data_IF_662688528484
#
_entry.id   IF_662688528484
#
_cell.length_a   1.000
_cell.length_b   1.000
_cell.length_c   1.000
_cell.angle_alpha   90.00
_cell.angle_beta   90.00
_cell.angle_gamma   90.00
#
_symmetry.space_group_name_H-M   'P 1'
#
loop_
_entity.id
_entity.type
_entity.pdbx_description
1 polymer ?
#
# COMPACT_ATOMS: atom_id res chain seq x y z
N UNK A 1 8.33 35.73 2.96
CA UNK A 1 7.33 34.84 3.57
C UNK A 1 7.09 33.90 2.89
N UNK A 2 7.47 32.33 3.36
CA UNK A 2 7.48 31.40 2.09
C UNK A 2 6.04 31.01 2.81
N UNK A 3 4.86 30.99 1.47
CA UNK A 3 3.76 30.35 1.22
C UNK A 3 3.81 29.08 1.75
N UNK A 4 3.12 28.74 2.80
CA UNK A 4 3.09 27.06 2.94
C UNK A 4 2.19 26.43 2.23
N UNK A 5 2.95 25.86 0.99
CA UNK A 5 1.80 24.74 0.05
C UNK A 5 1.05 23.62 1.10
N UNK A 6 -0.27 23.75 0.64
CA UNK A 6 -0.97 22.46 1.16
C UNK A 6 -0.86 21.85 0.33
N UNK A 7 -0.80 20.38 0.90
CA UNK A 7 -1.03 18.93 0.22
C UNK A 7 -2.37 18.34 0.48
N UNK A 8 -2.83 17.57 -0.73
CA UNK A 8 -3.33 16.75 -0.62
C UNK A 8 -2.85 14.87 -0.55
N UNK A 9 -3.40 14.62 0.55
CA UNK A 9 -2.98 13.08 0.93
C UNK A 9 -4.38 12.25 0.59
N UNK A 10 -4.61 10.75 -0.12
CA UNK A 10 -5.80 10.21 0.12
C UNK A 10 -4.78 8.68 -0.18
N UNK A 11 -5.17 8.03 0.94
CA UNK A 11 -4.85 6.57 1.20
C UNK A 11 -5.40 5.81 1.16
N UNK A 12 -5.47 4.43 0.99
CA UNK A 12 -6.36 3.45 1.07
C UNK A 12 -5.24 2.41 1.49
N UNK A 13 -6.25 1.66 2.31
CA UNK A 13 -5.77 0.17 3.17
C UNK A 13 -6.17 -0.95 2.05
N UNK A 14 -5.17 -1.77 1.13
CA UNK A 14 -5.45 -2.82 0.27
C UNK A 14 -4.94 -4.71 1.10
N UNK A 15 -5.32 -5.16 -0.05
CA UNK A 15 -5.65 -6.39 0.57
C UNK A 15 -5.81 -7.55 -0.55
N UNK A 16 -4.38 -7.47 -1.23
CA UNK A 16 -4.10 -8.45 -2.26
C UNK A 16 -3.61 -9.94 -2.39
N UNK A 17 -3.97 -10.22 -2.98
CA UNK A 17 -3.52 -11.69 -3.52
C UNK A 17 -1.92 -11.42 -4.28
N UNK A 18 -0.91 -12.45 -4.44
CA UNK A 18 0.11 -11.95 -5.81
C UNK A 18 -0.72 -12.33 -7.22
N UNK A 19 -1.87 -12.72 -7.05
CA UNK A 19 -2.85 -12.42 -8.62
C UNK A 19 -2.92 -11.51 -9.48
N UNK A 20 -3.82 -11.18 -7.94
CA UNK A 20 -4.41 -9.23 -8.03
C UNK A 20 -3.57 -8.60 -8.00
N UNK A 21 -2.25 -8.69 -7.40
CA UNK A 21 -1.38 -7.93 -7.32
C UNK A 21 -0.56 -7.58 -9.05
N UNK A 22 -0.20 -8.76 -9.33
CA UNK A 22 0.31 -8.96 -10.96
C UNK A 22 -0.58 -8.49 -11.82
N UNK A 23 -2.01 -8.26 -12.04
CA UNK A 23 -2.88 -7.83 -12.46
C UNK A 23 -2.98 -6.34 -12.03
N UNK A 24 -2.71 -6.28 -11.60
CA UNK A 24 -2.71 -4.46 -11.18
C UNK A 24 -1.79 -4.17 -11.52
N UNK A 25 -0.58 -4.39 -11.01
CA UNK A 25 0.45 -4.13 -11.75
C UNK A 25 0.81 -4.07 -13.21
N UNK A 26 -0.14 -4.96 -14.07
CA UNK A 26 0.02 -4.62 -15.73
C UNK A 26 -1.19 -3.75 -15.86
N UNK A 27 -1.75 -3.56 -15.33
CA UNK A 27 -3.11 -2.61 -15.47
C UNK A 27 -2.44 -0.82 -14.94
N UNK A 28 -2.19 -1.26 -14.47
CA UNK A 28 -0.62 0.20 -13.94
C UNK A 28 -0.09 0.53 -15.07
N UNK A 29 1.02 -0.49 -15.58
CA UNK A 29 1.77 -0.27 -16.36
C UNK A 29 1.52 0.26 -17.89
N UNK A 30 0.36 -0.58 -18.06
CA UNK A 30 -0.63 -0.13 -19.45
C UNK A 30 -0.93 1.26 -19.20
N UNK A 31 -1.45 1.80 -17.87
CA UNK A 31 -2.11 3.80 -18.09
C UNK A 31 -1.22 4.06 -17.47
N UNK A 32 -0.09 4.05 -16.99
CA UNK A 32 0.94 4.45 -16.72
C UNK A 32 2.58 3.96 -17.06
N UNK A 33 2.25 4.25 -18.30
CA UNK A 33 3.93 3.62 -18.94
C UNK A 33 5.58 4.36 -18.68
N UNK A 34 4.75 5.35 -18.40
CA UNK A 34 6.29 6.31 -18.09
C UNK A 34 6.28 6.26 -16.51
N UNK A 35 5.40 5.51 -15.47
CA UNK A 35 5.51 5.67 -14.32
C UNK A 35 7.03 4.56 -14.17
N UNK A 36 7.78 5.16 -12.94
CA UNK A 36 8.96 4.28 -12.62
C UNK A 36 8.47 3.83 -11.23
N UNK A 37 8.86 2.86 -10.52
CA UNK A 37 8.96 2.26 -9.47
C UNK A 37 10.19 1.70 -8.78
N UNK A 38 10.22 2.14 -7.53
CA UNK A 38 11.29 1.47 -6.35
C UNK A 38 13.09 1.66 -7.18
N UNK A 39 13.53 2.40 -6.87
CA UNK A 39 15.13 2.45 -7.33
C UNK A 39 16.08 2.50 -6.86
N UNK A 40 17.47 1.58 -7.15
CA UNK A 40 18.18 1.12 -6.61
C UNK A 40 19.72 1.55 -7.07
N UNK A 41 21.13 1.94 -6.15
CA UNK A 41 21.81 1.91 -6.97
C UNK A 41 22.26 0.93 -7.82
N UNK A 42 22.91 0.64 -8.61
CA UNK A 42 23.06 -0.69 -9.45
C UNK A 42 24.13 -1.63 -9.01
N UNK A 43 25.08 -0.96 -7.86
CA UNK A 43 26.04 -1.43 -7.32
C UNK A 43 25.91 -0.75 -5.88
N UNK A 44 25.93 -1.61 -4.82
CA UNK A 44 26.31 -1.12 -3.36
C UNK A 44 27.36 -0.88 -2.54
N UNK A 45 28.53 -1.12 -3.63
CA UNK A 45 29.63 -0.87 -3.22
C UNK A 45 30.76 -1.21 -4.02
N UNK A 46 31.54 0.21 -3.61
CA UNK A 46 32.84 0.56 -4.92
C UNK A 46 32.64 2.76 -4.32
N UNK A 47 34.10 3.05 -5.09
CA UNK A 47 34.36 4.23 -4.62
C UNK A 47 33.53 5.24 -5.74
N UNK A 48 32.81 4.86 -7.01
CA UNK A 48 32.55 5.56 -8.02
C UNK A 48 30.85 5.58 -7.42
N UNK A 49 29.82 6.72 -7.96
CA UNK A 49 28.56 7.16 -7.94
C UNK A 49 27.91 5.90 -9.01
N UNK A 50 27.14 5.40 -8.06
CA UNK A 50 26.41 3.93 -9.00
C UNK A 50 25.39 4.65 -9.57
N UNK A 51 24.96 4.39 -10.86
CA UNK A 51 23.92 4.48 -11.96
C UNK A 51 22.61 3.94 -11.18
N UNK A 52 21.52 4.74 -10.97
CA UNK A 52 20.00 4.44 -10.56
C UNK A 52 19.12 3.36 -11.52
N UNK A 53 18.96 2.65 -10.86
CA UNK A 53 18.34 1.13 -11.41
C UNK A 53 16.77 1.18 -11.07
N UNK A 54 15.80 1.83 -12.07
CA UNK A 54 14.44 1.70 -11.83
C UNK A 54 13.61 -0.10 -12.15
N UNK A 55 12.75 0.30 -11.47
CA UNK A 55 11.81 -0.73 -12.25
C UNK A 55 10.56 -0.49 -12.76
N UNK A 56 10.15 -1.02 -13.69
CA UNK A 56 8.67 -0.64 -14.51
C UNK A 56 7.67 -1.01 -14.49
N UNK A 57 7.49 -2.04 -13.18
CA UNK A 57 6.50 -2.62 -13.21
C UNK A 57 6.46 -2.98 -11.34
N UNK A 58 5.68 -2.81 -10.59
CA UNK A 58 5.41 -2.62 -8.95
C UNK A 58 5.92 -4.58 -8.56
N UNK A 59 5.03 -4.82 -9.39
CA UNK A 59 5.15 -6.77 -8.92
C UNK A 59 6.17 -7.31 -9.16
N UNK A 60 7.35 -6.68 -10.13
CA UNK A 60 9.05 -6.93 -10.32
C UNK A 60 9.63 -6.46 -9.36
N UNK A 61 9.47 -5.89 -8.07
CA UNK A 61 10.06 -5.49 -7.14
C UNK A 61 10.15 -6.52 -5.90
N UNK A 62 11.78 -6.81 -6.14
CA UNK A 62 11.64 -7.67 -4.90
C UNK A 62 11.35 -7.59 -3.55
N UNK A 63 10.62 -8.57 -2.99
CA UNK A 63 9.80 -8.38 -1.65
C UNK A 63 10.58 -8.66 -0.33
N UNK A 64 12.25 -9.14 -0.88
CA UNK A 64 12.97 -9.33 0.18
C UNK A 64 14.17 -8.35 -0.28
N UNK A 65 14.45 -7.79 0.37
CA UNK A 65 15.99 -6.88 -0.03
C UNK A 65 16.22 -7.29 1.61
N UNK A 66 17.41 -7.86 1.48
CA UNK A 66 18.52 -8.26 2.53
C UNK A 66 19.16 -7.13 2.19
N UNK A 67 19.40 -5.76 2.75
CA UNK A 67 20.54 -4.49 1.73
C UNK A 67 19.93 -3.78 0.76
N UNK A 68 18.21 -2.89 1.03
CA UNK A 68 17.94 -1.89 0.60
C UNK A 68 18.11 -1.01 1.44
N UNK A 69 18.15 0.21 1.25
CA UNK A 69 18.28 1.31 2.32
C UNK A 69 16.66 1.84 2.20
N UNK A 70 16.11 1.41 1.81
CA UNK A 70 14.70 1.91 2.50
C UNK A 70 14.01 0.62 4.11
N UNK A 71 14.41 1.79 4.75
CA UNK A 71 14.12 0.85 6.14
C UNK A 71 12.60 1.02 6.63
N UNK A 72 12.32 1.97 5.74
CA UNK A 72 10.40 2.28 5.92
C UNK A 72 10.00 1.21 4.48
N UNK A 73 9.23 0.22 4.44
CA UNK A 73 8.56 -0.74 3.57
C UNK A 73 7.97 -0.23 2.99
N UNK A 74 8.51 0.79 1.79
CA UNK A 74 7.73 1.98 1.12
C UNK A 74 8.21 1.95 -0.47
N UNK A 75 6.91 1.65 -1.53
CA UNK A 75 7.60 1.61 -2.69
C UNK A 75 7.09 2.66 -3.52
N UNK A 76 7.84 4.17 -3.53
CA UNK A 76 7.42 5.03 -4.55
C UNK A 76 7.07 4.76 -6.09
N UNK A 77 6.03 5.67 -6.71
CA UNK A 77 5.78 5.24 -8.13
C UNK A 77 5.32 7.07 -8.83
N UNK A 78 6.16 7.32 -9.31
CA UNK A 78 6.89 8.32 -9.48
C UNK A 78 6.49 8.29 -11.56
N UNK A 79 5.64 9.48 -11.52
CA UNK A 79 4.98 9.67 -13.09
C UNK A 79 6.11 10.51 -14.26
N UNK A 80 7.03 11.13 -13.59
CA UNK A 80 8.32 11.66 -14.03
C UNK A 80 9.65 10.91 -14.92
N UNK A 81 9.88 10.28 -15.87
CA UNK A 81 10.78 9.20 -16.38
C UNK A 81 12.00 10.34 -16.46
N UNK A 82 11.72 11.46 -16.19
CA UNK A 82 13.17 11.83 -16.85
C UNK A 82 13.88 12.26 -14.77
N UNK A 83 12.43 12.44 -13.63
CA UNK A 83 13.29 12.83 -12.58
C UNK A 83 14.05 11.79 -12.01
N UNK A 84 15.51 11.91 -11.29
CA UNK A 84 16.61 11.46 -10.68
C UNK A 84 16.93 11.74 -8.80
N UNK A 85 17.29 11.10 -7.97
CA UNK A 85 17.37 11.33 -7.02
C UNK A 85 18.75 11.84 -7.06
N UNK A 86 19.08 13.13 -6.52
CA UNK A 86 20.08 14.07 -6.20
C UNK A 86 20.96 13.18 -5.28
N UNK A 87 20.50 12.78 -4.66
CA UNK A 87 21.64 12.28 -3.28
C UNK A 87 21.91 11.03 -3.21
N UNK A 88 22.56 10.30 -3.52
CA UNK A 88 23.33 9.03 -3.21
C UNK A 88 24.50 9.31 -1.80
N UNK A 89 24.13 9.03 -0.71
CA UNK A 89 25.49 9.49 0.15
C UNK A 89 25.57 7.81 0.31
N UNK A 90 26.93 8.19 0.99
CA UNK A 90 27.82 7.28 1.85
C UNK A 90 27.36 7.22 3.39
N UNK A 91 26.81 5.85 3.43
CA UNK A 91 26.12 5.70 4.30
C UNK A 91 27.31 4.59 5.41
N UNK A 92 27.92 4.73 5.99
CA UNK A 92 28.73 4.11 6.82
C UNK A 92 27.41 3.24 7.78
N UNK A 93 27.75 2.03 7.99
CA UNK A 93 26.55 1.00 8.26
C UNK A 93 27.41 0.56 9.31
N UNK A 94 26.69 1.09 10.98
CA UNK A 94 27.66 0.76 12.02
C UNK A 94 28.29 -0.21 12.42
N UNK A 95 28.19 -1.76 11.76
CA UNK A 95 28.35 -2.49 11.83
C UNK A 95 29.16 -3.31 10.86
N UNK A 96 29.65 -2.73 10.39
CA UNK A 96 30.62 -3.32 8.93
C UNK A 96 32.37 -2.73 9.03
N UNK A 97 33.03 -3.46 8.95
CA UNK A 97 34.42 -2.62 8.60
C UNK A 97 33.89 -1.55 7.81
N UNK A 98 35.17 -0.57 8.21
CA UNK A 98 35.39 0.77 8.02
C UNK A 98 35.73 1.04 6.50
N UNK A 99 36.38 -0.12 5.78
CA UNK A 99 36.79 -0.20 4.52
C UNK A 99 35.49 -0.73 2.98
N UNK A 100 34.50 -1.38 3.85
CA UNK A 100 33.37 -1.60 3.25
C UNK A 100 32.26 -0.12 2.88
N UNK A 101 32.79 0.34 1.84
CA UNK A 101 32.05 1.59 1.48
C UNK A 101 30.65 1.31 0.65
N UNK A 102 29.83 1.95 1.23
CA UNK A 102 28.35 1.55 0.58
C UNK A 102 27.52 2.55 0.32
N UNK A 103 26.95 2.94 -1.14
CA UNK A 103 26.07 3.53 -1.89
C UNK A 103 24.76 3.41 -0.69
N UNK A 104 24.28 4.52 -0.40
CA UNK A 104 23.00 4.63 0.33
C UNK A 104 22.09 5.60 -0.52
N UNK A 105 20.96 5.36 -0.61
CA UNK A 105 20.13 6.95 -0.89
C UNK A 105 19.86 7.60 0.22
N UNK A 106 20.36 8.90 0.37
CA UNK A 106 19.59 9.46 1.94
C UNK A 106 18.24 9.76 1.50
N UNK A 107 17.88 10.28 2.47
CA UNK A 107 16.62 10.57 2.51
C UNK A 107 16.25 12.26 1.47
N UNK A 108 15.89 11.89 0.48
CA UNK A 108 15.01 12.72 -0.23
C UNK A 108 15.67 14.20 -0.85
N UNK A 109 16.34 14.51 -2.24
CA UNK A 109 15.37 15.61 -3.13
C UNK A 109 13.57 15.49 -2.73
N UNK A 110 13.09 16.32 -2.77
CA UNK A 110 11.55 16.74 -2.90
C UNK A 110 11.14 15.05 -3.65
N UNK A 111 10.62 14.19 -3.90
CA UNK A 111 9.73 13.32 -4.83
C UNK A 111 9.06 14.53 -5.32
N UNK A 112 8.75 14.26 -7.15
CA UNK A 112 8.04 15.02 -7.68
C UNK A 112 6.42 14.46 -7.24
N UNK A 113 6.19 15.83 -7.36
CA UNK A 113 4.14 15.50 -7.09
C UNK A 113 3.92 15.52 -8.63
N UNK A 114 2.41 14.95 -8.41
CA UNK A 114 1.97 13.71 -7.65
C UNK A 114 3.20 13.06 -7.58
N UNK A 115 2.71 12.03 -7.15
CA UNK A 115 3.72 10.73 -6.75
C UNK A 115 2.44 9.57 -5.76
N UNK A 116 3.12 7.83 -5.92
CA UNK A 116 1.62 7.17 -4.98
C UNK A 116 3.33 6.30 -4.77
N UNK A 117 3.04 6.12 -3.03
CA UNK A 117 3.62 5.62 -2.27
C UNK A 117 2.51 3.85 -1.51
N UNK A 118 3.35 2.73 -2.27
CA UNK A 118 2.87 1.47 -1.96
C UNK A 118 3.87 1.55 -0.35
N UNK A 119 3.19 1.13 0.96
CA UNK A 119 3.19 0.98 2.28
C UNK A 119 3.19 -0.19 2.46
N UNK A 120 4.29 -1.34 3.34
CA UNK A 120 3.50 -2.47 3.50
C UNK A 120 3.28 -3.44 2.67
N UNK A 121 4.21 -4.27 2.19
CA UNK A 121 4.29 -5.02 0.85
C UNK A 121 2.97 -5.41 0.72
N UNK A 122 2.33 -4.70 -0.55
CA UNK A 122 1.08 -5.15 -0.84
C UNK A 122 0.62 -6.48 -1.92
N UNK A 123 1.45 -7.61 -1.54
CA UNK A 123 1.26 -8.59 -1.74
C UNK A 123 1.96 -9.44 -0.79
N UNK A 124 1.34 -10.86 -0.53
CA UNK A 124 2.07 -11.66 0.54
C UNK A 124 3.09 -12.55 -0.52
N UNK A 125 4.48 -13.10 0.43
CA UNK A 125 5.31 -14.01 -0.08
C UNK A 125 4.86 -15.41 0.01
N UNK A 126 5.34 -16.33 -1.15
CA UNK A 126 4.65 -17.55 -1.39
C UNK A 126 4.59 -18.32 -0.29
N UNK A 127 5.44 -17.92 0.64
CA UNK A 127 5.51 -18.80 1.49
C UNK A 127 4.47 -18.37 2.98
N UNK A 128 4.66 -17.30 2.74
CA UNK A 128 3.27 -16.73 3.85
C UNK A 128 1.74 -16.93 3.19
N UNK A 129 1.86 -17.33 1.90
CA UNK A 129 0.27 -18.07 1.49
C UNK A 129 0.21 -19.27 1.69
N UNK A 130 1.79 -19.84 2.34
CA UNK A 130 1.22 -21.85 2.77
C UNK A 130 1.02 -21.18 4.44
N UNK A 131 1.46 -20.09 5.27
CA UNK A 131 2.04 -20.52 6.50
C UNK A 131 0.52 -19.24 7.17
N UNK A 132 -0.01 -18.14 6.69
CA UNK A 132 -0.68 -17.32 6.59
C UNK A 132 -1.82 -17.86 7.46
N UNK A 133 -2.65 -17.03 8.78
CA UNK A 133 -4.10 -17.11 9.27
C UNK A 133 -4.84 -15.78 9.03
N UNK A 134 -3.76 -15.02 8.80
CA UNK A 134 -4.38 -13.36 8.27
C UNK A 134 -2.90 -12.94 7.96
N UNK A 135 -3.52 -12.12 6.52
CA UNK A 135 -2.70 -11.47 5.57
C UNK A 135 -2.12 -9.87 6.70
N UNK A 136 -0.96 -9.32 5.84
CA UNK A 136 -0.88 -8.16 6.17
C UNK A 136 -1.58 -7.27 5.26
N UNK A 137 -1.49 -6.25 6.18
CA UNK A 137 -2.27 -5.16 5.23
C UNK A 137 -1.14 -4.12 5.07
N UNK A 138 -1.44 -3.17 4.27
CA UNK A 138 -0.69 -2.66 2.79
C UNK A 138 -1.84 -1.79 2.81
N UNK A 139 -0.82 0.42 2.67
CA UNK A 139 -1.13 1.14 2.36
C UNK A 139 -0.75 1.80 0.86
N UNK A 140 -1.93 2.07 0.42
CA UNK A 140 -1.52 2.79 -0.94
C UNK A 140 -1.60 4.51 -0.70
N UNK A 141 -1.00 5.31 -1.10
CA UNK A 141 -0.83 6.75 -0.44
C UNK A 141 -0.74 7.10 -2.02
N UNK A 142 -1.60 8.68 -2.40
CA UNK A 142 -1.62 8.99 -3.54
C UNK A 142 -0.88 10.72 -3.00
N UNK A 143 0.07 11.10 -3.18
CA UNK A 143 0.33 12.92 -3.13
C UNK A 143 0.47 13.49 -3.88
N UNK A 144 -0.58 14.76 -3.47
CA UNK A 144 -0.72 15.54 -4.88
C UNK A 144 -0.66 17.30 -4.36
N UNK A 145 -0.22 18.49 -4.63
CA UNK A 145 -0.66 19.79 -4.38
C UNK A 145 -2.09 20.34 -4.39
N UNK A 146 -2.55 20.55 -3.49
CA UNK A 146 -3.63 20.82 -3.12
C UNK A 146 -4.54 21.50 -3.88
N UNK A 147 -3.88 22.27 -4.65
CA UNK A 147 -4.32 23.38 -5.40
C UNK A 147 -3.99 23.29 -6.84
N UNK A 148 -3.36 21.62 -7.78
CA UNK A 148 -2.96 21.30 -8.49
C UNK A 148 -4.11 20.74 -9.07
N UNK A 149 -4.98 20.84 -9.60
CA UNK A 149 -6.31 20.67 -10.54
C UNK A 149 -6.26 19.31 -11.44
N UNK A 150 -5.04 19.63 -12.22
CA UNK A 150 -4.38 18.35 -12.96
C UNK A 150 -4.00 17.09 -12.31
N UNK A 151 -3.43 17.13 -11.29
CA UNK A 151 -3.22 16.04 -10.06
C UNK A 151 -4.21 15.46 -9.80
N UNK A 152 -5.04 16.30 -9.12
CA UNK A 152 -6.53 15.94 -8.77
C UNK A 152 -7.12 14.90 -9.26
N UNK A 153 -7.40 15.26 -10.48
CA UNK A 153 -7.49 14.80 -11.32
C UNK A 153 -6.98 13.66 -12.16
N UNK A 154 -5.60 13.14 -12.04
CA UNK A 154 -4.95 12.15 -12.57
C UNK A 154 -5.08 11.23 -10.73
N UNK A 155 -5.31 11.53 -9.63
CA UNK A 155 -4.96 10.55 -8.55
C UNK A 155 -6.89 10.00 -8.38
N UNK A 156 -8.08 10.86 -9.09
CA UNK A 156 -9.66 10.56 -9.54
C UNK A 156 -9.34 9.50 -10.63
N UNK A 157 -8.28 9.36 -11.28
CA UNK A 157 -8.39 7.95 -11.98
C UNK A 157 -7.03 7.07 -11.58
N UNK A 158 -5.90 7.30 -11.31
CA UNK A 158 -5.43 6.23 -10.46
C UNK A 158 -6.75 5.31 -9.55
N UNK A 159 -7.47 6.18 -8.47
CA UNK A 159 -8.45 5.24 -8.11
C UNK A 159 -9.40 4.65 -8.72
N UNK A 160 -9.47 4.90 -9.55
CA UNK A 160 -10.77 4.58 -10.34
C UNK A 160 -9.97 3.33 -11.30
N UNK A 161 -8.81 3.16 -11.34
CA UNK A 161 -8.39 2.05 -11.63
C UNK A 161 -7.96 1.18 -10.64
N UNK A 162 -7.11 1.42 -9.82
CA UNK A 162 -7.37 0.54 -8.30
C UNK A 162 -8.38 0.13 -7.83
N UNK A 163 -9.74 0.73 -8.10
CA UNK A 163 -11.71 0.50 -7.99
C UNK A 163 -11.93 -1.12 -8.63
N UNK A 164 -10.88 -1.08 -9.85
CA UNK A 164 -11.35 -2.15 -10.80
C UNK A 164 -10.77 -3.69 -10.02
N UNK A 165 -9.95 -3.51 -9.63
CA UNK A 165 -9.09 -4.84 -9.01
C UNK A 165 -9.55 -5.29 -7.69
N UNK A 166 -10.60 -4.57 -7.38
CA UNK A 166 -10.66 -4.27 -5.85
C UNK A 166 -12.35 -3.87 -5.34
N UNK A 167 -13.28 -4.46 -4.47
CA UNK A 167 -14.50 -4.74 -4.29
C UNK A 167 -15.04 -3.78 -2.79
N UNK A 168 -15.08 -2.79 -2.42
CA UNK A 168 -15.07 -1.93 -1.07
C UNK A 168 -16.51 -2.51 -0.94
N UNK A 169 -17.18 -3.56 -1.27
CA UNK A 169 -18.48 -3.84 -0.35
C UNK A 169 -18.53 -4.05 0.76
N UNK A 170 -19.65 -3.17 1.24
CA UNK A 170 -20.40 -3.60 2.68
C UNK A 170 -19.72 -4.13 3.59
N UNK A 171 -18.69 -3.85 4.43
CA UNK A 171 -17.67 -4.63 5.59
C UNK A 171 -18.44 -4.57 7.15
N UNK A 172 -18.15 -5.01 7.61
CA UNK A 172 -18.55 -5.31 8.98
C UNK A 172 -17.52 -5.63 10.07
N UNK A 173 -17.94 -4.74 11.37
CA UNK A 173 -16.68 -5.27 12.42
C UNK A 173 -17.81 -6.04 13.14
N UNK A 174 -17.19 -6.87 13.97
CA UNK A 174 -17.16 -7.70 14.72
C UNK A 174 -16.43 -7.94 15.54
N UNK A 175 -16.91 -8.17 17.17
CA UNK A 175 -16.01 -8.24 18.38
C UNK A 175 -15.91 -9.81 18.38
N UNK A 176 -14.68 -10.40 18.38
CA UNK A 176 -14.39 -11.86 18.98
C UNK A 176 -14.40 -12.03 20.17
N UNK A 177 -14.69 -13.16 21.15
CA UNK A 177 -14.93 -14.57 20.24
C UNK A 177 -17.01 -14.46 19.31
N UNK A 178 -17.58 -13.99 20.01
CA UNK A 178 -18.70 -13.93 20.29
C UNK A 178 -19.36 -13.50 18.66
N UNK A 179 -18.92 -13.07 17.94
CA UNK A 179 -19.34 -12.35 16.07
C UNK A 179 -20.27 -11.56 16.28
N UNK A 180 -20.45 -11.02 17.40
CA UNK A 180 -21.44 -9.75 17.87
C UNK A 180 -21.29 -8.77 16.68
N UNK A 181 -21.85 -8.00 16.04
CA UNK A 181 -21.88 -6.77 14.75
C UNK A 181 -21.60 -5.62 16.20
N UNK A 182 -20.58 -4.95 15.85
CA UNK A 182 -20.54 -3.76 16.15
C UNK A 182 -21.32 -2.61 15.27
N UNK A 183 -20.52 -2.52 14.02
CA UNK A 183 -21.10 -1.93 12.78
C UNK A 183 -20.72 -2.18 11.43
N UNK A 184 -21.52 -1.83 10.59
CA UNK A 184 -20.99 -2.05 9.00
C UNK A 184 -20.87 -0.41 8.35
N UNK A 185 -19.58 -0.80 7.65
CA UNK A 185 -19.08 0.68 6.50
C UNK A 185 -19.45 -0.17 5.43
N UNK A 186 -20.23 1.32 5.03
CA UNK A 186 -20.54 1.78 3.64
C UNK A 186 -20.01 1.48 2.45
N UNK A 187 -20.03 1.28 1.18
CA UNK A 187 -19.26 1.01 -0.24
C UNK A 187 -18.52 2.53 -0.03
N UNK A 188 -17.79 2.16 -0.46
CA UNK A 188 -16.07 3.44 -0.21
C UNK A 188 -15.85 3.96 0.81
N UNK A 189 -15.89 3.40 2.07
CA UNK A 189 -15.11 3.54 3.16
C UNK A 189 -13.62 3.28 3.11
N UNK A 190 -13.03 3.83 4.65
CA UNK A 190 -11.81 4.27 4.34
C UNK A 190 -11.09 2.63 3.82
N UNK A 191 -11.54 1.19 4.45
CA UNK A 191 -11.20 -0.16 4.52
C UNK A 191 -11.23 -0.13 3.00
N UNK A 192 -10.49 -1.19 2.51
CA UNK A 192 -10.60 -1.58 0.55
C UNK A 192 -9.82 -2.78 0.77
N UNK A 193 -10.68 -4.17 0.16
CA UNK A 193 -10.36 -5.13 -0.05
C UNK A 193 -10.04 -6.17 -0.91
N UNK A 194 -9.06 -6.69 -1.56
CA UNK A 194 -9.09 -7.25 -3.14
C UNK A 194 -10.06 -8.55 -3.23
N UNK A 195 -10.24 -8.55 -4.64
CA UNK A 195 -11.12 -9.42 -4.92
C UNK A 195 -11.05 -10.71 -4.55
N UNK A 196 -9.80 -11.14 -4.10
CA UNK A 196 -9.30 -12.64 -3.61
C UNK A 196 -9.42 -12.65 -2.42
N UNK A 197 -8.93 -11.52 -1.68
CA UNK A 197 -9.42 -11.37 0.06
C UNK A 197 -10.96 -11.43 0.62
N UNK A 198 -11.78 -11.04 -0.59
CA UNK A 198 -13.54 -10.93 0.01
C UNK A 198 -13.90 -12.57 -0.18
N UNK A 199 -13.05 -13.07 -1.72
CA UNK A 199 -13.53 -14.24 -1.92
C UNK A 199 -13.27 -15.81 -1.40
N UNK A 200 -12.14 -15.32 -0.27
CA UNK A 200 -11.64 -15.85 0.58
C UNK A 200 -12.21 -16.01 2.04
N UNK A 201 -12.64 -14.85 2.54
CA UNK A 201 -13.40 -14.60 3.66
C UNK A 201 -14.90 -14.96 3.24
N UNK A 202 -15.72 -14.73 2.31
CA UNK A 202 -17.24 -15.20 1.83
C UNK A 202 -16.83 -17.05 1.69
N UNK A 203 -16.02 -17.75 1.56
CA UNK A 203 -15.81 -19.21 1.85
C UNK A 203 -16.25 -19.79 3.35
N UNK A 204 -15.92 -19.02 3.97
CA UNK A 204 -16.10 -19.75 5.47
C UNK A 204 -15.95 -18.24 6.41
N UNK A 205 -17.93 -17.73 6.78
CA UNK A 205 -17.91 -16.93 7.57
C UNK A 205 -17.02 -17.11 8.96
N UNK A 206 -16.45 -17.73 9.51
CA UNK A 206 -15.67 -17.91 10.57
C UNK A 206 -14.11 -16.92 10.53
N UNK A 207 -13.68 -16.45 9.30
CA UNK A 207 -12.69 -15.72 8.63
C UNK A 207 -12.35 -14.46 8.66
N UNK A 208 -11.47 -13.95 8.99
CA UNK A 208 -11.60 -12.50 9.04
C UNK A 208 -10.29 -12.01 8.53
N UNK A 209 -10.34 -10.77 8.15
CA UNK A 209 -9.20 -9.73 7.28
C UNK A 209 -8.51 -8.98 8.07
N UNK A 210 -9.46 -8.28 8.68
CA UNK A 210 -8.10 -8.02 10.01
C UNK A 210 -8.64 -7.86 11.34
N UNK A 211 -7.69 -8.61 12.44
CA UNK A 211 -7.79 -8.75 13.85
C UNK A 211 -6.83 -7.90 14.30
N UNK A 212 -8.20 -6.92 15.34
CA UNK A 212 -7.12 -6.19 16.09
C UNK A 212 -7.14 -6.98 17.72
N UNK A 213 -6.30 -7.25 17.90
CA UNK A 213 -6.03 -8.45 18.91
C UNK A 213 -6.29 -7.39 20.45
N UNK A 214 -5.68 -5.96 20.31
CA UNK A 214 -5.71 -5.06 21.46
C UNK A 214 -7.15 -4.53 21.72
N UNK A 215 -8.47 -4.85 21.08
CA UNK A 215 -9.63 -4.21 21.37
C UNK A 215 -11.11 -5.90 20.50
N UNK A 216 -9.94 -6.85 20.79
CA UNK A 216 -11.05 -7.93 20.46
C UNK A 216 -12.01 -8.05 19.32
N UNK A 217 -11.97 -7.11 18.40
CA UNK A 217 -12.37 -6.99 16.87
C UNK A 217 -12.09 -7.42 15.84
N UNK A 218 -12.82 -7.85 14.41
CA UNK A 218 -12.55 -8.33 13.89
C UNK A 218 -13.10 -7.43 12.87
N UNK A 219 -12.36 -7.51 11.55
CA UNK A 219 -13.40 -7.09 10.23
C UNK A 219 -13.80 -7.86 8.89
N UNK A 220 -14.65 -8.37 8.20
CA UNK A 220 -15.00 -8.98 7.41
C UNK A 220 -16.15 -8.38 6.10
N UNK A 221 -15.63 -8.84 5.04
CA UNK A 221 -16.70 -8.57 3.68
C UNK A 221 -18.34 -8.97 4.32
N UNK A 222 -19.01 -8.35 3.84
CA UNK A 222 -20.59 -8.80 3.86
C UNK A 222 -21.16 -8.37 2.74
N UNK A 223 -22.13 -9.64 2.38
CA UNK A 223 -23.09 -9.49 1.13
C UNK A 223 -24.53 -8.29 1.83
N UNK A 224 -24.77 -8.03 0.61
CA UNK A 224 -26.26 -6.85 0.98
C UNK A 224 -27.08 -7.75 1.68
N UNK A 225 -27.28 -9.33 1.34
CA UNK A 225 -28.73 -10.20 1.84
C UNK A 225 -27.95 -10.39 3.58
N UNK A 226 -26.61 -10.85 3.73
CA UNK A 226 -26.33 -10.50 4.79
C UNK A 226 -26.23 -9.01 5.89
N UNK A 227 -26.24 -8.08 5.02
CA UNK A 227 -26.39 -7.06 6.03
C UNK A 227 -28.21 -6.75 6.27
N UNK A 228 -28.67 -7.12 5.33
CA UNK A 228 -30.16 -7.13 5.64
C UNK A 228 -30.43 -7.91 6.63
N UNK A 229 -30.34 -9.26 6.34
CA UNK A 229 -30.32 -10.31 7.52
C UNK A 229 -30.00 -9.75 8.81
N UNK A 230 -28.76 -8.82 8.68
CA UNK A 230 -28.23 -8.72 10.28
C UNK A 230 -29.14 -7.84 10.96
N UNK A 231 -29.42 -8.17 12.68
CA UNK A 231 -29.90 -7.01 13.08
C UNK A 231 -29.66 -5.88 12.76
N UNK A 232 -30.96 -5.18 13.04
CA UNK A 232 -30.54 -3.95 12.65
C UNK A 232 -30.54 -2.96 14.28
N UNK A 233 -28.73 -3.16 14.53
CA UNK A 233 -28.31 -2.67 15.60
C UNK A 233 -27.85 -1.25 15.54
N UNK A 234 -28.03 -0.08 15.56
CA UNK A 234 -27.85 1.71 16.37
C UNK A 234 -26.28 0.77 16.67
N UNK A 235 -25.68 1.83 16.17
CA UNK A 235 -24.19 1.77 16.93
C UNK A 235 -24.76 2.11 18.82
N UNK A 236 -23.29 1.77 19.43
CA UNK A 236 -23.44 1.45 20.73
C UNK A 236 -22.81 3.13 20.91
N UNK A 237 -23.58 3.71 21.91
CA UNK A 237 -23.43 5.29 21.84
C UNK A 237 -22.47 5.22 22.32
N UNK A 238 -21.23 6.06 21.90
CA UNK A 238 -20.12 6.36 22.52
C UNK A 238 -20.16 6.88 24.11
N UNK A 239 -20.54 5.91 25.32
CA UNK A 239 -20.40 6.63 26.81
C UNK A 239 -19.24 7.39 27.06
N UNK A 240 -19.15 9.10 26.58
CA UNK A 240 -17.72 9.56 27.18
C UNK A 240 -17.18 9.74 28.53
#
# INVERSE_FOLDING_TARGET
MTEQRKFTVKTRYVWFTLADWQAFSDALAEAYPQARYDFRPAYDVGQDRPEIVWENRIADIPFSRKGASSWAGDIPMIFDPDWQPTSTRYIPLYNEPPDTMRWGIAQTPRTPLPFVKFQDRVGPDTNELATITTFRESHIHYFCLADNKPAAAEMRRYFRLLDKFCTNRNQAYYRLPSFELIRTEAKGSWYWFGHDAIRWVREDSRRSLNYAGSTSWAMRPCTEEEMVALPAQRPPVQES
#
